data_IF_694155345182
#
_entry.id   IF_694155345182
#
_cell.length_a   1.000
_cell.length_b   1.000
_cell.length_c   1.000
_cell.angle_alpha   90.00
_cell.angle_beta   90.00
_cell.angle_gamma   90.00
#
_symmetry.space_group_name_H-M   'P 1'
#
loop_
_entity.id
_entity.type
_entity.pdbx_description
1 polymer ?
#
# COMPACT_ATOMS: atom_id res chain seq x y z
N UNK A 1 -35.46 -2.70 2.46
CA UNK A 1 -35.41 -4.21 2.38
C UNK A 1 -34.32 -4.45 1.20
N UNK A 2 -33.21 -3.58 0.79
CA UNK A 2 -32.49 -3.93 -0.26
C UNK A 2 -31.09 -4.70 0.42
N UNK A 3 -31.09 -5.09 1.65
CA UNK A 3 -29.91 -5.52 1.74
C UNK A 3 -29.70 -7.14 2.13
N UNK A 4 -31.18 -7.48 1.14
CA UNK A 4 -31.31 -9.03 0.75
C UNK A 4 -31.01 -9.57 -0.57
N UNK A 5 -30.78 -8.50 -1.37
CA UNK A 5 -30.24 -8.12 -3.06
C UNK A 5 -29.43 -8.38 -3.08
N UNK A 6 -28.83 -7.98 -2.93
CA UNK A 6 -26.60 -7.76 -2.94
C UNK A 6 -26.30 -9.08 -1.93
N UNK A 7 -26.70 -9.61 -0.88
CA UNK A 7 -26.29 -10.96 -0.28
C UNK A 7 -26.90 -12.18 -1.21
N UNK A 8 -27.75 -12.35 -1.64
CA UNK A 8 -28.37 -13.45 -2.72
C UNK A 8 -27.38 -13.32 -4.18
N UNK A 9 -27.30 -11.77 -4.74
CA UNK A 9 -25.95 -12.21 -5.63
C UNK A 9 -24.91 -12.53 -5.30
N UNK A 10 -24.34 -12.17 -4.19
CA UNK A 10 -23.39 -12.77 -4.12
C UNK A 10 -22.67 -14.26 -3.99
N UNK A 11 -23.98 -14.90 -3.40
CA UNK A 11 -23.92 -16.00 -3.17
C UNK A 11 -24.08 -16.94 -4.32
N UNK A 12 -25.11 -15.72 -4.78
CA UNK A 12 -25.07 -16.58 -6.53
C UNK A 12 -23.45 -16.56 -7.57
N UNK A 13 -22.97 -15.70 -7.28
CA UNK A 13 -21.52 -15.75 -7.62
C UNK A 13 -21.03 -16.80 -7.34
N UNK A 14 -20.76 -17.42 -6.26
CA UNK A 14 -20.32 -18.97 -6.01
C UNK A 14 -20.62 -19.70 -6.68
N UNK A 15 -22.10 -19.93 -7.19
CA UNK A 15 -22.38 -20.83 -7.39
C UNK A 15 -22.34 -20.74 -9.06
N UNK A 16 -22.65 -19.82 -9.83
CA UNK A 16 -22.68 -19.43 -11.64
C UNK A 16 -22.32 -17.63 -11.34
N UNK A 17 -20.37 -18.02 -11.27
CA UNK A 17 -19.60 -16.69 -11.45
C UNK A 17 -20.36 -15.97 -13.03
N UNK A 18 -20.24 -16.69 -14.33
CA UNK A 18 -20.68 -16.02 -15.09
C UNK A 18 -21.89 -15.47 -15.37
N UNK A 19 -22.65 -15.85 -14.95
CA UNK A 19 -24.35 -15.31 -15.02
C UNK A 19 -24.10 -14.03 -13.98
N UNK A 20 -23.96 -14.30 -12.73
CA UNK A 20 -23.58 -13.25 -11.93
C UNK A 20 -22.72 -12.05 -12.75
N UNK A 21 -21.17 -12.46 -13.59
CA UNK A 21 -20.80 -11.70 -14.34
C UNK A 21 -21.68 -10.41 -15.23
N UNK A 22 -22.18 -11.67 -16.46
CA UNK A 22 -23.15 -11.36 -17.44
C UNK A 22 -24.46 -9.78 -16.88
N UNK A 23 -24.81 -10.20 -15.44
CA UNK A 23 -26.12 -9.77 -14.97
C UNK A 23 -24.99 -8.00 -14.34
N UNK A 24 -23.82 -8.56 -13.85
CA UNK A 24 -23.39 -6.95 -13.43
C UNK A 24 -23.23 -6.07 -14.77
N UNK A 25 -22.61 -6.58 -15.69
CA UNK A 25 -22.35 -5.95 -16.82
C UNK A 25 -23.89 -5.43 -17.76
N UNK A 26 -24.67 -5.67 -16.99
CA UNK A 26 -26.11 -5.83 -17.99
C UNK A 26 -26.79 -4.40 -16.84
N UNK A 27 -26.93 -4.29 -15.91
CA UNK A 27 -27.33 -3.05 -14.60
C UNK A 27 -27.05 -1.96 -15.10
N UNK A 28 -27.53 -0.69 -14.85
CA UNK A 28 -26.81 0.97 -14.73
C UNK A 28 -26.31 0.93 -13.77
N UNK A 29 -25.18 1.85 -14.22
CA UNK A 29 -24.18 2.31 -12.92
C UNK A 29 -24.75 2.98 -11.55
N UNK A 30 -25.79 2.99 -11.71
CA UNK A 30 -26.44 3.92 -10.30
C UNK A 30 -27.54 2.41 -9.62
N UNK A 31 -27.47 1.88 -10.46
CA UNK A 31 -28.04 0.23 -9.62
C UNK A 31 -27.04 -0.20 -9.05
N UNK A 32 -25.95 -0.85 -9.75
CA UNK A 32 -24.68 -1.00 -9.79
C UNK A 32 -23.81 -0.23 -7.87
N UNK A 33 -23.96 1.08 -8.28
CA UNK A 33 -23.66 1.83 -6.64
C UNK A 33 -24.55 1.55 -5.40
N UNK A 34 -25.78 1.61 -5.67
CA UNK A 34 -26.72 0.89 -5.03
C UNK A 34 -26.62 -0.37 -3.94
N UNK A 35 -26.03 -1.01 -5.45
CA UNK A 35 -25.04 -2.31 -4.67
C UNK A 35 -24.04 -2.62 -4.20
N UNK A 36 -23.36 -1.94 -4.40
CA UNK A 36 -21.46 -1.59 -3.74
C UNK A 36 -22.37 -0.91 -2.28
N UNK A 37 -23.09 0.35 -2.29
CA UNK A 37 -23.44 0.97 -1.17
C UNK A 37 -24.17 0.06 0.39
N UNK A 38 -24.80 -0.73 -0.06
CA UNK A 38 -25.23 -1.70 0.48
C UNK A 38 -24.68 -2.68 1.16
N UNK A 39 -23.32 -3.05 0.54
CA UNK A 39 -22.50 -3.67 0.96
C UNK A 39 -20.85 -2.76 1.63
N UNK A 40 -20.91 -1.40 1.47
CA UNK A 40 -19.87 -0.99 2.23
C UNK A 40 -20.49 -0.50 3.62
N UNK A 41 -19.86 -0.03 4.57
CA UNK A 41 -19.86 0.05 6.04
C UNK A 41 -20.58 1.86 6.02
N UNK A 42 -22.19 1.92 6.08
CA UNK A 42 -22.57 3.27 5.85
C UNK A 42 -21.84 4.08 7.39
N UNK A 43 -21.94 5.98 6.46
CA UNK A 43 -21.08 6.49 7.38
C UNK A 43 -22.09 6.54 9.13
N UNK A 44 -21.24 6.00 10.01
CA UNK A 44 -22.05 5.99 11.39
C UNK A 44 -22.59 7.31 11.61
N UNK A 45 -23.65 7.65 11.22
CA UNK A 45 -24.46 9.08 11.56
C UNK A 45 -25.70 8.85 12.44
N UNK A 46 -25.28 8.22 13.62
CA UNK A 46 -26.36 7.94 14.47
C UNK A 46 -26.17 7.52 15.98
N UNK A 47 -26.07 8.18 16.88
CA UNK A 47 -25.66 7.86 18.16
C UNK A 47 -26.05 6.61 18.77
N UNK A 48 -25.10 5.81 19.57
CA UNK A 48 -25.63 5.06 20.68
C UNK A 48 -25.64 3.60 20.46
N UNK A 49 -24.64 3.33 20.16
CA UNK A 49 -24.60 2.19 20.73
C UNK A 49 -22.78 1.28 19.95
N UNK A 50 -22.07 0.78 20.81
CA UNK A 50 -20.85 -0.02 20.03
C UNK A 50 -21.61 -1.01 19.09
N UNK A 51 -21.50 -0.47 18.02
CA UNK A 51 -22.08 -1.70 16.81
C UNK A 51 -20.95 -2.22 16.87
N UNK A 52 -21.28 -3.46 16.95
CA UNK A 52 -20.71 -4.91 16.44
C UNK A 52 -20.30 -4.62 15.13
N UNK A 53 -19.13 -4.04 14.39
CA UNK A 53 -18.55 -4.11 13.26
C UNK A 53 -18.22 -5.33 12.85
N UNK A 54 -19.74 -6.26 12.88
CA UNK A 54 -19.53 -7.34 12.33
C UNK A 54 -19.35 -8.09 10.73
N UNK A 55 -18.05 -7.66 10.98
CA UNK A 55 -17.37 -7.52 9.35
C UNK A 55 -17.02 -9.04 9.23
N UNK A 56 -17.74 -9.87 9.10
CA UNK A 56 -17.47 -11.24 9.26
C UNK A 56 -17.94 -11.99 7.96
N UNK A 57 -19.05 -11.50 7.14
CA UNK A 57 -19.81 -12.45 6.19
C UNK A 57 -19.82 -11.81 4.35
N UNK A 58 -19.91 -10.67 4.51
CA UNK A 58 -20.19 -9.65 3.03
C UNK A 58 -18.78 -8.82 2.70
N UNK A 59 -17.76 -9.32 2.70
CA UNK A 59 -16.62 -8.92 1.39
C UNK A 59 -16.49 -9.96 0.83
N UNK A 60 -16.47 -11.20 0.71
CA UNK A 60 -15.94 -12.17 -0.53
C UNK A 60 -17.24 -11.43 -1.82
N UNK A 61 -18.55 -11.06 -2.04
CA UNK A 61 -18.86 -9.98 -2.49
C UNK A 61 -17.98 -9.17 -3.43
N UNK A 62 -17.28 -7.89 -2.78
CA UNK A 62 -16.39 -7.19 -3.00
C UNK A 62 -15.09 -7.95 -4.11
N UNK A 63 -15.12 -8.80 -3.70
CA UNK A 63 -13.85 -10.19 -4.13
C UNK A 63 -14.46 -10.24 -5.57
N UNK A 64 -15.36 -10.84 -5.19
CA UNK A 64 -15.85 -11.36 -7.03
C UNK A 64 -16.37 -10.34 -7.66
N UNK A 65 -16.41 -9.27 -7.33
CA UNK A 65 -17.06 -7.89 -8.44
C UNK A 65 -15.37 -7.64 -8.76
N UNK A 66 -14.28 -7.85 -7.91
CA UNK A 66 -12.79 -7.55 -8.70
C UNK A 66 -12.08 -8.29 -9.43
N UNK A 67 -12.51 -9.19 -8.71
CA UNK A 67 -11.84 -10.56 -9.72
C UNK A 67 -12.74 -10.83 -10.95
N UNK A 68 -13.86 -10.48 -11.29
CA UNK A 68 -14.67 -11.31 -12.56
C UNK A 68 -15.24 -9.90 -13.19
N UNK A 69 -15.68 -8.96 -13.29
CA UNK A 69 -15.66 -8.22 -14.04
C UNK A 69 -15.07 -6.74 -13.88
N UNK A 70 -15.06 -6.13 -14.94
CA UNK A 70 -14.05 -5.51 -15.54
C UNK A 70 -14.57 -4.14 -15.55
N UNK A 71 -15.87 -3.88 -15.57
CA UNK A 71 -16.41 -2.60 -15.15
C UNK A 71 -16.78 -1.93 -13.95
N UNK A 72 -16.27 -2.76 -13.23
CA UNK A 72 -16.64 -2.79 -11.58
C UNK A 72 -15.63 -2.44 -10.34
N UNK A 73 -14.37 -3.30 -11.13
CA UNK A 73 -12.77 -3.48 -10.40
C UNK A 73 -12.71 -1.87 -10.04
N UNK A 74 -12.62 -1.26 -10.65
CA UNK A 74 -12.16 0.13 -10.29
C UNK A 74 -13.16 0.57 -8.88
N UNK A 75 -14.62 0.60 -9.48
CA UNK A 75 -15.34 1.24 -8.26
C UNK A 75 -15.32 0.58 -6.76
N UNK A 76 -15.26 -0.90 -6.80
CA UNK A 76 -14.97 -1.95 -6.02
C UNK A 76 -13.66 -1.92 -5.13
N UNK A 77 -12.76 -1.50 -5.58
CA UNK A 77 -10.82 -0.73 -5.43
C UNK A 77 -11.33 0.34 -4.25
N UNK A 78 -11.83 1.44 -5.46
CA UNK A 78 -12.31 2.61 -4.66
C UNK A 78 -12.93 2.78 -3.12
N UNK A 79 -13.73 1.82 -3.25
CA UNK A 79 -15.02 1.35 -2.11
C UNK A 79 -14.00 1.31 -0.78
N UNK A 80 -13.35 -0.06 -1.05
CA UNK A 80 -12.24 -0.37 -0.11
C UNK A 80 -11.32 0.40 0.28
N UNK A 81 -10.56 1.24 -0.68
CA UNK A 81 -10.05 2.43 -0.47
C UNK A 81 -10.68 3.19 0.64
N UNK A 82 -11.82 3.46 0.51
CA UNK A 82 -12.51 4.29 1.37
C UNK A 82 -12.61 3.49 2.65
N UNK A 83 -13.21 2.78 2.73
CA UNK A 83 -13.26 1.70 4.07
C UNK A 83 -11.93 1.92 5.02
N UNK A 84 -11.05 1.66 4.37
CA UNK A 84 -9.83 1.85 4.73
C UNK A 84 -9.68 3.45 5.49
N UNK A 85 -10.27 4.23 4.42
CA UNK A 85 -10.20 5.79 5.12
C UNK A 85 -10.99 5.64 6.21
N UNK A 86 -12.22 5.48 6.10
CA UNK A 86 -13.02 6.23 7.03
C UNK A 86 -13.73 4.56 7.89
N UNK A 87 -13.74 3.92 8.07
CA UNK A 87 -13.80 2.53 9.21
C UNK A 87 -12.48 2.94 9.60
N UNK A 88 -12.57 2.27 10.84
CA UNK A 88 -11.44 1.76 11.58
C UNK A 88 -11.37 0.36 11.61
N UNK A 89 -11.35 -0.43 10.65
CA UNK A 89 -10.95 -1.73 10.64
C UNK A 89 -9.70 -2.48 11.01
N UNK A 90 -9.55 -3.43 11.77
CA UNK A 90 -8.80 -3.92 12.32
C UNK A 90 -7.53 -4.37 11.63
N UNK A 91 -6.42 -4.82 12.13
CA UNK A 91 -5.26 -4.81 11.36
C UNK A 91 -5.37 -6.01 10.29
N UNK A 92 -6.09 -7.00 10.75
CA UNK A 92 -6.35 -8.76 9.74
C UNK A 92 -7.50 -8.10 8.84
N UNK A 93 -8.61 -7.04 9.06
CA UNK A 93 -9.12 -6.99 8.11
C UNK A 93 -8.67 -5.99 6.92
N UNK A 94 -7.84 -5.31 7.35
CA UNK A 94 -7.35 -3.63 6.33
C UNK A 94 -6.12 -5.46 5.61
N UNK A 95 -5.34 -6.19 5.71
CA UNK A 95 -4.76 -7.23 5.45
C UNK A 95 -5.36 -7.39 4.28
N UNK A 96 -6.55 -8.01 5.13
CA UNK A 96 -7.69 -8.75 3.49
C UNK A 96 -8.09 -7.98 2.50
N UNK A 97 -8.88 -7.07 3.10
CA UNK A 97 -9.15 -6.09 2.16
C UNK A 97 -7.86 -5.39 1.15
N UNK A 98 -7.05 -5.12 1.40
CA UNK A 98 -6.02 -5.30 0.40
C UNK A 98 -5.35 -6.40 -0.42
N UNK A 99 -5.49 -7.46 0.30
CA UNK A 99 -5.34 -8.66 -0.79
C UNK A 99 -6.55 -8.60 -2.10
N UNK A 100 -7.63 -8.46 -1.52
CA UNK A 100 -8.58 -8.48 -2.76
C UNK A 100 -8.55 -7.54 -3.53
N UNK A 101 -7.93 -6.49 -3.44
CA UNK A 101 -7.64 -5.52 -4.40
C UNK A 101 -6.38 -5.96 -5.23
N UNK A 102 -5.35 -6.42 -4.63
CA UNK A 102 -3.97 -6.72 -5.47
C UNK A 102 -4.54 -8.66 -6.04
N UNK A 103 -5.41 -9.39 -6.09
CA UNK A 103 -6.58 -10.58 -6.10
C UNK A 103 -7.04 -10.00 -7.66
N UNK A 104 -7.65 -9.01 -7.87
CA UNK A 104 -8.52 -8.59 -8.29
C UNK A 104 -7.56 -8.10 -9.75
N UNK A 105 -6.45 -7.35 -9.38
CA UNK A 105 -5.82 -6.64 -10.66
C UNK A 105 -4.81 -7.46 -11.06
N UNK A 106 -4.48 -8.76 -10.26
CA UNK A 106 -3.55 -9.60 -10.70
C UNK A 106 -4.72 -11.06 -11.55
N UNK A 107 -5.58 -11.36 -10.98
CA UNK A 107 -6.81 -11.88 -12.51
C UNK A 107 -6.66 -10.53 -13.63
N UNK A 108 -6.62 -9.74 -13.62
CA UNK A 108 -7.08 -8.50 -14.73
C UNK A 108 -5.63 -8.55 -15.50
N UNK A 109 -4.75 -8.66 -14.92
CA UNK A 109 -3.13 -8.68 -15.44
C UNK A 109 -3.26 -10.13 -16.71
N UNK A 110 -3.79 -11.74 -15.69
CA UNK A 110 -3.87 -12.87 -16.04
C UNK A 110 -4.43 -12.79 -17.65
N UNK A 111 -5.88 -12.03 -17.54
CA UNK A 111 -7.12 -12.63 -18.45
C UNK A 111 -6.29 -11.28 -19.56
N UNK A 112 -5.54 -10.68 -19.63
CA UNK A 112 -4.35 -9.52 -20.48
C UNK A 112 -3.58 -10.61 -21.15
N UNK A 113 -2.77 -11.38 -20.23
CA UNK A 113 -1.41 -12.00 -20.58
C UNK A 113 -2.26 -13.18 -21.63
N UNK A 114 -3.89 -13.74 -21.89
CA UNK A 114 -4.08 -14.96 -22.71
C UNK A 114 -4.38 -13.96 -23.69
N UNK A 115 -4.65 -13.08 -23.78
CA UNK A 115 -5.50 -12.76 -24.69
C UNK A 115 -4.14 -11.50 -25.99
N UNK A 116 -2.75 -12.06 -25.53
CA UNK A 116 -1.42 -11.77 -25.99
C UNK A 116 -1.79 -11.87 -28.14
N UNK A 117 -2.43 -12.92 -27.92
CA UNK A 117 -2.53 -13.68 -29.72
C UNK A 117 -3.52 -12.77 -29.96
N UNK A 118 -4.07 -11.91 -29.81
CA UNK A 118 -5.18 -10.37 -30.50
C UNK A 118 -4.63 -9.17 -30.13
N UNK A 119 -3.97 -9.26 -30.60
CA UNK A 119 -3.05 -7.71 -31.12
C UNK A 119 -3.74 -6.84 -30.92
N UNK A 120 -4.96 -6.13 -31.39
CA UNK A 120 -5.81 -4.41 -31.34
C UNK A 120 -6.15 -4.76 -29.96
N UNK A 121 -7.10 -6.00 -29.42
CA UNK A 121 -7.96 -6.65 -28.19
C UNK A 121 -7.01 -6.04 -27.13
N UNK A 122 -5.90 -6.89 -27.05
CA UNK A 122 -5.01 -6.61 -25.96
C UNK A 122 -4.35 -5.83 -25.61
N UNK A 123 -3.80 -4.76 -26.97
CA UNK A 123 -3.30 -2.95 -26.62
C UNK A 123 -4.80 -2.02 -25.69
N UNK A 124 -5.66 -2.43 -26.63
CA UNK A 124 -7.23 -1.64 -26.11
C UNK A 124 -7.04 -1.87 -24.38
N UNK A 125 -7.47 -3.29 -24.35
CA UNK A 125 -7.31 -3.85 -22.86
C UNK A 125 -5.93 -3.33 -21.47
N UNK A 126 -5.56 -3.66 -22.59
CA UNK A 126 -3.72 -2.79 -22.09
C UNK A 126 -3.84 -1.53 -21.38
N UNK A 127 -4.13 -0.49 -22.04
CA UNK A 127 -4.40 0.98 -22.44
C UNK A 127 -5.27 1.00 -21.17
N UNK A 128 -6.64 0.47 -20.92
CA UNK A 128 -7.61 0.69 -20.08
C UNK A 128 -7.21 0.31 -18.75
N UNK A 129 -6.50 -1.07 -18.90
CA UNK A 129 -6.43 -1.59 -17.19
C UNK A 129 -5.17 -0.86 -16.63
N UNK A 130 -4.41 0.05 -17.53
CA UNK A 130 -3.64 0.67 -16.51
C UNK A 130 -3.83 2.14 -16.74
N UNK A 131 -5.13 2.61 -17.49
CA UNK A 131 -6.21 3.74 -17.12
C UNK A 131 -6.68 3.63 -15.42
N UNK A 132 -7.22 2.53 -15.31
CA UNK A 132 -7.58 2.06 -13.85
C UNK A 132 -6.57 1.87 -13.27
N UNK A 133 -5.54 1.77 -13.00
CA UNK A 133 -4.18 1.62 -12.13
C UNK A 133 -3.81 3.29 -11.83
N UNK A 134 -3.93 3.81 -12.91
CA UNK A 134 -3.44 5.21 -12.62
C UNK A 134 -4.43 6.05 -11.42
N UNK A 135 -5.99 5.64 -11.90
CA UNK A 135 -6.68 6.11 -10.98
C UNK A 135 -7.01 5.63 -9.78
N UNK A 136 -6.95 4.27 -9.52
CA UNK A 136 -6.74 3.70 -8.18
C UNK A 136 -4.98 4.12 -7.68
N UNK A 137 -3.67 4.44 -8.32
CA UNK A 137 -2.77 4.93 -7.51
C UNK A 137 -3.35 6.73 -7.01
N UNK A 138 -3.90 7.19 -7.97
CA UNK A 138 -4.62 8.54 -7.57
C UNK A 138 -5.62 8.92 -6.24
N UNK A 139 -5.96 7.88 -5.92
CA UNK A 139 -7.25 7.85 -4.76
C UNK A 139 -6.38 7.34 -3.35
N UNK A 140 -5.53 6.51 -3.94
CA UNK A 140 -4.29 5.80 -3.26
C UNK A 140 -3.80 7.37 -2.61
N UNK A 141 -3.01 7.97 -3.38
CA UNK A 141 -2.01 9.17 -3.10
C UNK A 141 -2.52 10.22 -2.27
N UNK A 142 -3.82 10.51 -3.03
CA UNK A 142 -5.28 11.44 -1.78
C UNK A 142 -4.88 11.08 -0.77
N UNK A 143 -5.33 9.66 -0.06
CA UNK A 143 -5.17 9.08 1.20
C UNK A 143 -4.16 8.85 1.82
N UNK A 144 -2.88 8.77 1.35
CA UNK A 144 -1.46 9.19 1.67
C UNK A 144 -1.09 10.31 2.14
N UNK A 145 -1.73 11.75 1.61
CA UNK A 145 -1.29 12.62 1.31
C UNK A 145 -1.74 13.29 2.42
N UNK A 146 -3.33 13.45 2.99
CA UNK A 146 -3.72 13.32 4.16
C UNK A 146 -3.37 12.28 5.47
N UNK A 147 -3.17 11.13 5.36
CA UNK A 147 -2.36 10.53 6.51
C UNK A 147 -1.21 10.66 6.56
N UNK A 148 -0.14 11.28 5.80
CA UNK A 148 1.07 12.30 6.18
C UNK A 148 1.00 13.08 6.73
N UNK A 149 0.55 14.42 5.74
CA UNK A 149 0.22 15.63 6.74
C UNK A 149 -0.88 15.52 8.19
N UNK A 150 -1.66 14.65 8.59
CA UNK A 150 -2.28 14.62 9.32
C UNK A 150 -1.79 13.41 10.36
N UNK A 151 -0.63 13.43 11.00
CA UNK A 151 -0.03 12.25 11.40
C UNK A 151 -0.46 12.33 12.77
N UNK A 152 -1.40 11.49 13.29
CA UNK A 152 -2.04 11.49 14.53
C UNK A 152 -1.80 9.59 14.65
N UNK A 153 -1.90 9.47 16.05
CA UNK A 153 -1.35 7.94 16.50
C UNK A 153 -2.59 6.92 15.74
N UNK A 154 -3.45 7.44 15.90
CA UNK A 154 -4.68 6.74 14.85
C UNK A 154 -4.22 6.30 13.51
N UNK A 155 -3.32 7.12 12.38
CA UNK A 155 -3.07 7.17 11.53
C UNK A 155 -1.82 5.75 10.83
N UNK A 156 -1.04 5.64 12.22
CA UNK A 156 -0.37 4.50 12.59
C UNK A 156 -0.21 3.13 11.97
N UNK A 157 -1.56 2.77 12.13
CA UNK A 157 -1.68 1.49 11.43
C UNK A 157 -2.26 1.28 9.94
N UNK A 158 -2.87 2.93 9.83
CA UNK A 158 -3.42 2.27 8.34
C UNK A 158 -2.13 2.91 7.30
N UNK A 159 -1.40 3.98 7.49
CA UNK A 159 -0.28 4.56 6.91
C UNK A 159 0.70 2.84 6.12
N UNK A 160 0.88 1.92 6.75
CA UNK A 160 1.87 0.47 6.44
C UNK A 160 0.83 0.34 5.24
N UNK A 161 -0.38 -0.17 5.49
CA UNK A 161 -1.32 -0.73 4.85
C UNK A 161 -1.75 -0.09 3.59
N UNK A 162 -1.99 1.53 3.21
CA UNK A 162 -2.08 2.09 2.02
C UNK A 162 -0.69 1.87 1.53
N UNK A 163 0.45 1.93 1.83
CA UNK A 163 1.84 1.98 1.63
C UNK A 163 2.16 0.63 0.49
N UNK A 164 1.37 -0.40 1.21
CA UNK A 164 1.45 -2.18 0.72
C UNK A 164 1.16 -2.07 -0.88
N UNK A 165 -0.15 -0.91 -1.31
CA UNK A 165 -0.44 -0.90 -2.57
C UNK A 165 0.24 -0.59 -3.57
N UNK A 166 1.34 0.52 -3.05
CA UNK A 166 1.88 1.55 -4.18
C UNK A 166 3.08 0.59 -4.81
N UNK A 167 3.82 -0.13 -3.81
CA UNK A 167 4.79 -1.00 -5.00
C UNK A 167 3.96 -1.95 -6.20
N UNK A 168 3.23 -2.42 -5.19
CA UNK A 168 2.49 -3.31 -6.51
C UNK A 168 1.86 -2.46 -7.29
N UNK A 169 1.09 -1.83 -7.46
CA UNK A 169 0.56 -1.15 -8.21
C UNK A 169 1.66 -0.49 -9.62
N UNK A 170 2.54 0.31 -8.66
CA UNK A 170 3.76 0.46 -9.63
C UNK A 170 4.78 -0.27 -10.28
N UNK A 171 4.71 -1.53 -9.85
CA UNK A 171 5.31 -2.88 -10.54
C UNK A 171 4.27 -3.40 -11.73
N UNK A 172 2.93 -3.34 -11.41
CA UNK A 172 2.11 -3.79 -13.02
C UNK A 172 2.28 -2.64 -13.33
N UNK A 173 2.55 -1.65 -13.26
CA UNK A 173 2.17 -0.72 -14.13
C UNK A 173 3.30 -0.38 -15.09
N UNK A 174 4.48 -0.89 -14.70
CA UNK A 174 6.02 -0.97 -15.22
C UNK A 174 5.84 -2.08 -15.81
N UNK A 175 5.28 -3.20 -15.63
CA UNK A 175 5.08 -4.11 -17.12
C UNK A 175 4.08 -4.34 -17.82
N UNK A 176 3.04 -3.23 -17.41
CA UNK A 176 1.94 -2.47 -18.70
C UNK A 176 2.55 -1.34 -19.62
N UNK A 177 3.97 -0.92 -19.29
CA UNK A 177 4.35 0.03 -20.31
C UNK A 177 5.60 -0.20 -20.81
N UNK A 178 5.49 0.42 -22.24
CA UNK A 178 6.83 -0.35 -22.96
C UNK A 178 7.91 0.68 -23.07
N UNK A 179 7.63 1.77 -22.35
CA UNK A 179 9.06 2.44 -22.06
C UNK A 179 9.79 2.26 -20.48
N UNK A 180 10.50 2.44 -20.55
CA UNK A 180 11.85 2.21 -19.47
C UNK A 180 12.01 4.07 -18.98
N UNK A 181 10.73 4.53 -18.65
CA UNK A 181 10.84 5.46 -17.69
C UNK A 181 10.54 5.42 -16.27
N UNK A 182 11.41 6.71 -15.39
CA UNK A 182 10.91 6.73 -13.96
C UNK A 182 9.58 6.80 -13.55
N UNK A 183 8.27 6.46 -13.31
CA UNK A 183 7.13 6.33 -12.64
C UNK A 183 6.78 7.80 -12.50
N UNK A 184 6.22 8.24 -13.10
CA UNK A 184 5.18 9.82 -12.57
C UNK A 184 5.11 9.46 -11.29
N UNK A 185 4.10 8.39 -11.08
CA UNK A 185 3.43 8.33 -9.51
C UNK A 185 4.48 8.38 -8.41
N UNK A 186 5.75 7.53 -8.93
CA UNK A 186 7.02 6.92 -8.02
C UNK A 186 7.82 8.40 -7.51
N UNK A 187 7.40 9.76 -8.63
CA UNK A 187 7.98 10.53 -7.96
C UNK A 187 7.01 11.70 -7.17
N UNK A 188 5.69 11.40 -7.35
CA UNK A 188 4.79 11.84 -6.40
C UNK A 188 4.48 11.16 -4.98
N UNK A 189 5.08 9.99 -5.13
CA UNK A 189 5.44 9.38 -3.56
C UNK A 189 6.52 10.34 -2.53
N UNK A 190 7.59 10.31 -3.56
CA UNK A 190 8.69 10.63 -2.92
C UNK A 190 8.38 12.47 -2.49
N UNK A 191 7.55 13.31 -3.16
CA UNK A 191 7.17 14.71 -3.50
C UNK A 191 6.31 14.49 -2.08
N UNK A 192 5.73 13.61 -1.34
CA UNK A 192 4.42 13.82 -0.48
C UNK A 192 5.88 14.65 0.95
N UNK A 193 4.96 15.09 1.93
CA UNK A 193 5.30 15.64 3.29
C UNK A 193 5.54 14.87 3.98
N UNK A 194 6.99 13.40 3.96
CA UNK A 194 7.40 13.19 4.94
C UNK A 194 7.83 13.36 6.16
N UNK A 195 7.48 13.26 6.95
CA UNK A 195 7.97 13.44 8.63
C UNK A 195 9.30 12.28 9.10
N UNK A 196 9.61 12.63 10.39
CA UNK A 196 10.42 11.43 11.02
C UNK A 196 9.45 10.77 11.66
N UNK A 197 8.21 10.84 11.79
CA UNK A 197 7.06 9.91 12.44
C UNK A 197 6.76 9.05 11.15
N UNK A 198 6.68 9.17 10.04
CA UNK A 198 5.83 8.90 8.73
C UNK A 198 7.15 8.04 7.81
N UNK A 199 8.20 8.28 7.88
CA UNK A 199 9.64 8.01 6.90
C UNK A 199 9.45 6.62 7.14
N UNK A 200 9.68 6.20 8.27
CA UNK A 200 10.32 4.99 8.71
C UNK A 200 9.27 3.95 7.52
N UNK A 201 8.08 3.87 7.96
CA UNK A 201 6.86 3.31 6.73
C UNK A 201 7.28 3.22 5.50
N UNK A 202 7.41 4.48 4.93
CA UNK A 202 7.81 4.06 3.24
C UNK A 202 9.10 3.42 3.39
N UNK A 203 9.83 4.09 3.93
CA UNK A 203 11.63 3.17 3.88
C UNK A 203 11.45 1.54 4.02
N UNK A 204 10.73 0.88 4.39
CA UNK A 204 10.02 -0.47 4.81
C UNK A 204 9.93 -0.91 3.52
N UNK A 205 8.31 -0.60 3.12
CA UNK A 205 8.28 -1.24 1.80
C UNK A 205 9.09 -0.77 0.88
N UNK A 206 10.02 0.39 0.21
CA UNK A 206 10.89 0.33 -0.73
C UNK A 206 11.92 -0.27 -1.07
N UNK A 207 12.45 -0.85 1.06
CA UNK A 207 13.69 -1.91 0.70
C UNK A 207 12.85 -3.53 0.97
N UNK A 208 11.48 -3.51 0.75
CA UNK A 208 11.23 -4.20 0.61
C UNK A 208 10.82 -5.09 -1.04
N UNK A 209 10.49 -3.52 -1.68
CA UNK A 209 10.66 -3.83 -3.42
C UNK A 209 11.60 -2.81 -3.91
N UNK A 210 12.94 -3.02 -3.82
CA UNK A 210 14.10 -2.13 -3.88
C UNK A 210 14.16 -1.75 -5.50
N UNK A 211 13.92 -3.05 -6.51
CA UNK A 211 13.97 -2.83 -7.75
C UNK A 211 13.17 -1.42 -8.27
N UNK A 212 11.75 -1.17 -7.96
CA UNK A 212 11.19 0.03 -7.90
C UNK A 212 12.11 1.86 -7.86
N UNK A 213 13.06 1.37 -7.25
CA UNK A 213 13.75 2.92 -7.36
C UNK A 213 14.90 2.87 -7.62
N UNK A 214 15.29 3.84 -8.98
CA UNK A 214 16.40 3.96 -9.09
C UNK A 214 17.53 4.60 -8.35
N UNK A 215 18.47 4.66 -8.57
CA UNK A 215 19.62 5.19 -8.42
C UNK A 215 19.65 6.59 -7.73
N UNK A 216 19.16 7.28 -8.60
CA UNK A 216 18.84 8.37 -8.68
C UNK A 216 17.67 8.86 -7.54
N UNK A 217 16.52 7.95 -7.44
CA UNK A 217 15.64 8.09 -6.04
C UNK A 217 15.73 7.61 -5.48
N UNK A 218 16.69 6.95 -5.32
CA UNK A 218 17.36 6.64 -3.77
C UNK A 218 18.12 7.80 -3.08
N UNK A 219 18.84 8.35 -4.04
CA UNK A 219 19.78 9.46 -3.78
C UNK A 219 18.91 11.03 -2.93
N UNK A 220 17.86 11.03 -3.77
CA UNK A 220 17.06 11.89 -3.66
C UNK A 220 16.10 11.80 -2.63
N UNK A 221 15.55 10.77 -2.34
CA UNK A 221 15.25 9.92 -0.49
C UNK A 221 16.30 10.44 0.51
N UNK A 222 17.40 9.89 0.00
CA UNK A 222 18.53 10.08 1.22
C UNK A 222 18.64 11.56 1.43
N UNK A 223 18.75 12.26 0.71
CA UNK A 223 19.22 14.02 0.56
C UNK A 223 17.95 14.61 1.48
N UNK A 224 16.53 14.12 0.87
CA UNK A 224 15.48 14.21 2.15
C UNK A 224 15.04 14.10 3.53
N UNK A 225 15.60 12.54 3.55
CA UNK A 225 15.84 12.42 5.03
C UNK A 225 16.75 12.89 5.95
N UNK A 226 18.09 13.08 5.30
CA UNK A 226 18.88 13.93 6.16
C UNK A 226 18.84 15.34 6.38
N UNK A 227 18.26 15.83 5.16
CA UNK A 227 17.90 17.18 5.70
C UNK A 227 16.83 17.33 6.94
N UNK A 228 15.32 16.47 6.67
CA UNK A 228 14.44 16.22 7.64
C UNK A 228 14.94 15.85 9.02
N UNK A 229 16.06 15.01 9.31
CA UNK A 229 16.58 14.63 10.55
C UNK A 229 17.37 15.66 10.98
N UNK A 230 18.13 16.29 10.17
CA UNK A 230 19.30 17.42 10.59
C UNK A 230 17.93 18.86 10.98
N UNK A 231 17.40 18.94 9.97
CA UNK A 231 16.45 20.41 10.51
C UNK A 231 15.65 20.02 11.73
N UNK A 232 15.04 19.05 11.81
CA UNK A 232 14.23 18.72 13.54
C UNK A 232 14.17 19.03 14.22
N UNK A 233 14.48 19.97 14.88
CA UNK A 233 13.62 20.72 16.45
C UNK A 233 13.42 19.47 17.48
N UNK A 234 14.64 18.73 18.04
CA UNK A 234 14.37 17.80 19.19
C UNK A 234 13.13 16.35 18.87
N UNK A 235 14.08 15.55 17.95
CA UNK A 235 12.85 14.28 17.25
C UNK A 235 12.65 13.81 18.77
N UNK A 236 11.49 13.47 19.00
CA UNK A 236 11.86 12.12 20.48
C UNK A 236 12.51 10.90 20.13
N UNK A 237 12.86 10.53 20.87
CA UNK A 237 13.61 9.21 21.32
C UNK A 237 12.90 7.80 20.39
N UNK A 238 11.65 7.75 21.32
CA UNK A 238 10.68 7.00 20.50
C UNK A 238 10.69 6.85 18.46
N UNK A 239 11.04 7.74 18.04
CA UNK A 239 10.38 8.23 16.43
C UNK A 239 12.18 7.89 15.67
N UNK A 240 13.13 8.41 16.78
CA UNK A 240 14.59 7.60 15.94
C UNK A 240 15.17 6.43 16.02
N UNK A 241 14.40 5.47 16.31
CA UNK A 241 15.23 4.48 16.66
C UNK A 241 14.09 3.44 15.39
N UNK A 242 12.82 3.82 14.95
CA UNK A 242 12.42 3.25 13.55
C UNK A 242 13.44 3.70 12.50
N UNK A 243 13.35 5.18 12.56
CA UNK A 243 14.74 5.61 11.51
C UNK A 243 15.91 4.70 11.24
N UNK A 244 16.70 4.99 12.21
CA UNK A 244 17.80 4.05 12.39
C UNK A 244 17.69 3.05 12.10
N UNK A 245 16.78 2.03 12.45
CA UNK A 245 16.61 0.64 11.60
C UNK A 245 16.36 0.78 10.01
N UNK A 246 15.15 1.31 9.67
CA UNK A 246 15.24 1.45 8.40
C UNK A 246 16.20 2.48 7.56
N UNK A 247 17.23 3.35 8.01
CA UNK A 247 18.64 3.55 7.43
C UNK A 247 19.55 2.41 7.02
N UNK A 248 19.62 1.45 7.90
CA UNK A 248 20.23 0.79 7.55
C UNK A 248 19.82 -0.70 6.95
N UNK A 249 18.51 -0.81 6.87
CA UNK A 249 18.07 -1.65 6.26
C UNK A 249 18.12 -1.11 4.37
N UNK A 250 18.07 -0.25 4.48
CA UNK A 250 17.90 0.74 2.67
C UNK A 250 19.64 0.42 2.80
N UNK A 251 20.39 0.56 3.32
CA UNK A 251 21.65 0.66 2.86
C UNK A 251 22.23 -0.80 2.68
N UNK A 252 21.89 -1.66 3.53
CA UNK A 252 21.59 -2.82 3.38
C UNK A 252 21.35 -3.78 1.78
N UNK A 253 20.03 -2.98 0.92
CA UNK A 253 19.54 -3.25 -0.34
C UNK A 253 20.22 -2.68 -1.15
N UNK A 254 21.07 -1.00 -0.90
CA UNK A 254 21.07 -0.54 -1.60
C UNK A 254 23.26 -0.38 -2.06
N UNK A 255 23.66 -0.45 -1.01
CA UNK A 255 24.87 -0.74 -1.01
C UNK A 255 25.50 0.53 -0.68
N UNK A 256 24.78 1.93 -0.67
CA UNK A 256 24.91 3.35 -0.52
C UNK A 256 25.67 3.02 1.51
N UNK A 257 26.51 3.60 1.78
CA UNK A 257 27.32 4.09 3.24
C UNK A 257 26.81 5.21 3.50
N UNK A 258 26.14 6.17 3.04
CA UNK A 258 25.23 7.60 3.57
C UNK A 258 24.53 7.57 4.14
N UNK A 259 23.73 6.38 3.70
CA UNK A 259 22.17 6.05 4.90
C UNK A 259 22.87 5.34 6.09
N UNK A 260 24.25 4.87 6.57
CA UNK A 260 24.69 4.68 7.39
C UNK A 260 24.84 6.22 8.13
N UNK A 261 25.80 7.25 7.46
CA UNK A 261 25.59 8.40 8.12
C UNK A 261 24.94 8.89 8.90
N UNK A 262 23.38 8.68 8.43
CA UNK A 262 22.18 9.67 8.69
C UNK A 262 21.99 8.38 9.93
N UNK A 263 21.82 6.88 10.12
CA UNK A 263 21.55 6.46 11.08
C UNK A 263 22.84 6.52 12.66
N UNK A 264 24.11 6.55 12.08
CA UNK A 264 25.46 6.63 12.88
C UNK A 264 24.73 8.66 14.17
N UNK A 265 24.15 9.68 12.93
CA UNK A 265 24.12 10.86 13.37
C UNK A 265 22.83 10.89 14.06
N UNK A 266 21.59 9.77 14.38
CA UNK A 266 20.71 9.54 14.97
C UNK A 266 20.92 8.59 16.75
N UNK A 267 21.77 8.24 16.20
CA UNK A 267 22.45 7.08 17.30
C UNK A 267 23.02 7.60 18.67
N UNK A 268 23.86 8.88 17.98
CA UNK A 268 24.80 9.84 19.31
C UNK A 268 23.78 10.97 19.58
N UNK A 269 22.88 10.98 19.19
CA UNK A 269 21.92 12.02 19.80
C UNK A 269 21.25 11.22 20.95
N UNK A 270 20.80 9.73 20.74
CA UNK A 270 19.90 9.14 21.72
C UNK A 270 21.09 8.70 22.67
N UNK A 271 20.14 8.78 24.41
CA UNK A 271 20.63 7.98 25.59
C UNK A 271 21.30 7.11 25.97
N UNK A 272 22.36 6.87 26.34
CA UNK A 272 22.90 5.41 26.16
C UNK A 272 22.59 4.21 26.39
N UNK A 273 21.43 4.01 27.36
CA UNK A 273 20.11 2.76 27.54
C UNK A 273 20.00 2.73 25.68
N UNK A 274 19.36 3.80 25.45
CA UNK A 274 18.44 3.56 24.31
C UNK A 274 19.26 3.34 23.19
N UNK A 275 20.40 3.81 23.15
CA UNK A 275 21.38 3.22 21.92
C UNK A 275 22.17 1.74 22.33
N UNK A 276 22.51 1.12 23.70
CA UNK A 276 22.76 0.00 23.08
C UNK A 276 20.90 -0.87 22.96
N UNK A 277 20.03 -0.51 22.90
CA UNK A 277 18.76 -1.11 22.64
C UNK A 277 18.77 -1.00 21.25
N UNK A 278 18.61 0.36 20.81
CA UNK A 278 18.95 0.11 19.16
C UNK A 278 20.25 -0.63 18.69
N UNK A 279 21.43 -0.63 19.24
CA UNK A 279 22.56 -1.35 18.63
C UNK A 279 21.99 -3.22 18.80
N UNK A 280 21.53 -3.32 19.88
CA UNK A 280 20.83 -4.93 19.94
C UNK A 280 19.49 -5.07 18.72
N UNK A 281 18.66 -4.46 18.42
CA UNK A 281 17.98 -4.06 17.41
C UNK A 281 18.91 -4.70 16.45
N UNK A 282 19.30 -4.08 15.67
CA UNK A 282 19.78 -3.75 14.51
C UNK A 282 21.07 -5.06 14.68
N UNK A 283 21.37 -5.76 15.76
CA UNK A 283 22.43 -6.80 15.88
C UNK A 283 21.37 -8.03 15.33
N UNK A 284 19.99 -7.59 16.09
CA UNK A 284 18.91 -8.75 15.83
C UNK A 284 18.55 -9.15 14.57
N UNK A 285 18.52 -7.87 13.98
CA UNK A 285 17.38 -8.03 12.55
C UNK A 285 18.35 -7.89 11.05
N UNK A 286 19.93 -8.12 11.28
CA UNK A 286 20.78 -8.11 10.85
C UNK A 286 20.98 -10.20 10.54
N UNK A 287 20.86 -10.38 12.38
CA UNK A 287 21.45 -11.97 12.33
C UNK A 287 20.03 -12.71 11.80
N UNK A 288 19.20 -11.89 11.60
CA UNK A 288 17.89 -12.51 11.17
C UNK A 288 18.13 -13.10 9.20
N UNK A 289 18.59 -11.57 8.92
CA UNK A 289 18.24 -11.67 7.09
C UNK A 289 20.09 -12.28 6.82
N UNK A 290 20.76 -12.59 7.37
CA UNK A 290 22.58 -13.04 7.16
C UNK A 290 21.99 -14.62 7.11
N UNK A 291 20.58 -14.85 7.60
CA UNK A 291 20.75 -16.88 6.89
C UNK A 291 20.24 -16.49 5.29
N UNK A 292 19.58 -15.47 4.62
CA UNK A 292 18.99 -15.27 3.17
C UNK A 292 20.09 -14.44 2.14
N UNK A 293 21.00 -13.80 2.61
CA UNK A 293 22.00 -12.91 2.16
C UNK A 293 23.04 -12.28 3.08
N UNK A 294 24.05 -13.07 3.24
CA UNK A 294 25.22 -12.63 3.74
C UNK A 294 26.24 -11.34 2.66
N UNK A 295 25.94 -10.51 3.93
CA UNK A 295 27.66 -9.36 4.17
C UNK A 295 26.87 -8.22 4.83
N UNK A 296 27.43 -7.65 5.79
CA UNK A 296 27.57 -6.73 6.65
C UNK A 296 27.09 -6.63 8.20
N UNK A 297 27.54 -7.43 8.85
CA UNK A 297 27.76 -7.56 10.38
C UNK A 297 29.13 -5.82 10.87
N UNK A 298 29.67 -5.43 10.05
CA UNK A 298 30.92 -5.32 10.52
C UNK A 298 31.01 -3.94 10.48
N UNK A 299 29.76 -3.48 10.37
CA UNK A 299 29.90 -1.40 10.45
C UNK A 299 29.24 -0.21 11.10
N UNK A 300 28.91 -1.29 12.46
CA UNK A 300 28.21 -0.60 13.79
C UNK A 300 29.30 -0.88 14.75
N UNK A 301 30.03 -1.65 14.73
CA UNK A 301 31.10 -1.76 15.83
C UNK A 301 32.40 -1.10 16.15
N UNK A 302 32.31 -0.01 15.59
CA UNK A 302 33.81 0.84 15.64
C UNK A 302 33.46 2.32 15.92
#
# INVERSE_FOLDING_TARGET
>A
MEQGSARSLLRASATDADAVRQYLQSIEADELNGLLDSIAPRDAKCGKKKSEFLVQDDWLPLVHLLVQCEATRLRAASRIIQVLRRGSPSELESMQLLTEINLGYSSALDELQELKKKKLQHLVKRKKLLDEIHVVLEIVFSFLEEAVTNAKPSNGKVLPQLLGLVPYFLGMSGELRDEIGTSESLAKLLELPWSCQTVPSLLDVLVEDSALMSKGSWQQLQENVGRMVTTSPEMASETMNPVIRECVLVANVTGDHKWIGIARYLLRQLPAHLRQEAEFNLQMVCVFRERSSGVLTSVFFV
#
